data_IF_045489707717
#
_entry.id   IF_045489707717
#
_cell.length_a   1.000
_cell.length_b   1.000
_cell.length_c   1.000
_cell.angle_alpha   90.00
_cell.angle_beta   90.00
_cell.angle_gamma   90.00
#
_symmetry.space_group_name_H-M   'P 1'
#
loop_
_entity.id
_entity.type
_entity.pdbx_description
1 polymer ?
#
# COMPACT_ATOMS: atom_id res chain seq x y z
N UNK A 1 56.36 -26.46 46.07
CA UNK A 1 57.07 -28.25 45.72
C UNK A 1 56.55 -28.49 44.54
N UNK A 2 57.06 -28.28 43.69
CA UNK A 2 57.78 -29.47 42.22
C UNK A 2 56.33 -30.62 42.31
N UNK A 3 55.95 -30.76 40.78
CA UNK A 3 56.09 -30.88 39.44
C UNK A 3 55.44 -31.96 39.14
N UNK A 4 55.51 -31.46 37.76
CA UNK A 4 55.55 -32.22 36.27
C UNK A 4 54.28 -33.13 35.92
N UNK A 5 53.78 -33.15 34.99
CA UNK A 5 53.94 -33.24 33.26
C UNK A 5 54.09 -34.55 33.04
N UNK A 6 53.18 -35.41 32.48
CA UNK A 6 53.39 -36.41 31.41
C UNK A 6 52.48 -36.57 30.53
N UNK A 7 52.74 -36.68 29.21
CA UNK A 7 52.15 -36.86 27.98
C UNK A 7 52.04 -38.61 27.85
N UNK A 8 50.47 -38.45 26.96
CA UNK A 8 50.16 -40.06 26.67
C UNK A 8 49.63 -39.79 25.22
N UNK A 9 49.69 -39.73 23.97
CA UNK A 9 49.29 -39.92 23.06
C UNK A 9 49.16 -41.74 22.75
N UNK A 10 47.73 -42.18 22.45
CA UNK A 10 47.50 -43.79 21.63
C UNK A 10 46.36 -43.07 20.57
N UNK A 11 46.69 -43.46 19.45
CA UNK A 11 44.99 -44.25 18.41
C UNK A 11 44.58 -45.03 18.52
N UNK A 12 43.59 -45.53 18.98
CA UNK A 12 42.96 -46.72 17.98
C UNK A 12 41.75 -46.25 17.56
N UNK A 13 41.38 -46.40 16.13
CA UNK A 13 40.67 -47.35 15.24
C UNK A 13 39.10 -47.78 15.75
N UNK A 14 37.78 -47.71 15.38
CA UNK A 14 37.08 -48.96 14.91
C UNK A 14 35.95 -48.50 15.81
N UNK A 15 34.76 -47.55 15.35
CA UNK A 15 33.60 -48.22 14.92
C UNK A 15 32.15 -47.41 14.81
N UNK A 16 31.71 -47.34 12.83
CA UNK A 16 30.80 -46.66 12.78
C UNK A 16 29.36 -47.56 13.73
N UNK A 17 28.89 -46.20 13.97
CA UNK A 17 27.66 -46.32 14.61
C UNK A 17 26.50 -45.42 14.01
N UNK A 18 26.09 -45.68 13.34
CA UNK A 18 24.89 -44.59 12.40
C UNK A 18 24.09 -44.17 13.35
N UNK A 19 24.10 -43.47 14.84
CA UNK A 19 22.65 -43.15 15.13
C UNK A 19 22.34 -41.13 14.27
N UNK A 20 21.13 -42.41 13.93
CA UNK A 20 19.72 -41.27 13.08
C UNK A 20 19.93 -40.41 14.23
N UNK A 21 20.35 -39.05 14.48
CA UNK A 21 20.24 -38.35 14.80
C UNK A 21 18.68 -37.36 14.47
N UNK A 22 17.77 -37.68 14.87
CA UNK A 22 16.38 -36.92 14.88
C UNK A 22 16.94 -35.68 15.53
N UNK A 23 17.02 -34.83 14.46
CA UNK A 23 16.85 -33.40 15.03
C UNK A 23 15.43 -33.15 15.71
N UNK A 24 15.17 -32.55 16.66
CA UNK A 24 14.46 -31.97 17.37
C UNK A 24 14.10 -30.72 16.29
N UNK A 25 12.70 -30.49 16.23
CA UNK A 25 12.51 -29.55 15.21
C UNK A 25 12.38 -27.93 16.18
N UNK A 26 13.50 -27.34 16.27
CA UNK A 26 13.11 -26.13 17.28
C UNK A 26 12.19 -25.55 16.68
N UNK A 27 10.90 -25.61 17.80
CA UNK A 27 9.45 -25.04 17.41
C UNK A 27 10.02 -23.71 17.75
N UNK A 28 9.39 -22.87 16.42
CA UNK A 28 8.99 -20.97 16.19
C UNK A 28 8.90 -20.95 17.22
N UNK A 29 9.71 -20.05 18.06
CA UNK A 29 9.95 -19.29 19.36
C UNK A 29 8.10 -18.81 19.44
N UNK A 30 7.39 -18.74 20.17
CA UNK A 30 5.85 -18.36 20.40
C UNK A 30 6.47 -16.80 20.70
N UNK A 31 6.11 -15.58 19.59
CA UNK A 31 5.64 -14.59 20.20
C UNK A 31 4.93 -14.31 20.61
N UNK A 32 4.24 -13.72 22.31
CA UNK A 32 3.37 -13.70 22.80
C UNK A 32 2.21 -12.29 22.36
N UNK A 33 1.07 -12.43 22.51
CA UNK A 33 0.27 -10.62 22.35
C UNK A 33 0.71 -10.59 23.40
N UNK A 34 1.00 -8.99 23.30
CA UNK A 34 1.57 -7.91 24.78
C UNK A 34 0.02 -6.92 24.91
N UNK A 35 -0.93 -6.65 24.05
CA UNK A 35 -2.00 -5.91 23.53
C UNK A 35 -2.33 -5.89 22.56
N UNK A 36 -3.46 -5.25 22.26
CA UNK A 36 -4.03 -4.61 21.32
C UNK A 36 -4.99 -2.69 21.43
N UNK A 37 -4.81 -2.94 20.08
CA UNK A 37 -5.01 -1.21 19.63
C UNK A 37 -6.39 -1.26 18.52
N UNK A 38 -6.73 -0.11 18.95
CA UNK A 38 -7.93 -0.12 17.46
C UNK A 38 -7.53 1.23 16.81
N UNK A 39 -8.04 1.45 15.46
CA UNK A 39 -7.93 2.55 14.63
C UNK A 39 -8.67 3.69 15.12
N UNK A 40 -9.61 3.47 15.54
CA UNK A 40 -10.82 4.31 16.07
C UNK A 40 -11.38 4.28 17.69
N UNK A 41 -10.93 5.19 18.43
CA UNK A 41 -11.47 5.05 19.57
C UNK A 41 -12.48 5.48 20.13
N UNK A 42 -13.51 6.59 19.66
CA UNK A 42 -14.90 6.81 18.70
C UNK A 42 -15.26 6.69 17.17
N UNK A 43 -16.45 6.52 17.00
CA UNK A 43 -16.91 6.82 15.80
C UNK A 43 -18.47 6.78 16.10
N UNK A 44 -19.42 7.40 15.04
CA UNK A 44 -19.89 8.33 14.77
C UNK A 44 -20.88 7.94 13.21
N UNK A 45 -22.12 7.03 13.20
CA UNK A 45 -22.43 6.37 11.97
C UNK A 45 -23.70 6.77 11.59
N UNK A 46 -24.77 6.81 10.55
CA UNK A 46 -26.16 6.78 10.78
C UNK A 46 -26.90 5.17 10.92
N UNK A 47 -27.93 5.57 10.80
CA UNK A 47 -28.60 4.10 10.84
C UNK A 47 -28.59 3.31 9.77
N UNK A 48 -28.19 2.27 9.26
CA UNK A 48 -27.99 1.75 7.71
C UNK A 48 -26.19 1.63 7.36
N UNK A 49 -25.26 2.62 8.07
CA UNK A 49 -24.04 3.21 7.59
C UNK A 49 -23.38 1.80 8.43
N UNK A 50 -21.93 1.04 7.42
CA UNK A 50 -21.29 -0.23 7.88
C UNK A 50 -19.97 1.20 7.53
N UNK A 51 -19.32 0.66 8.66
CA UNK A 51 -17.75 0.91 9.00
C UNK A 51 -17.19 -0.31 9.70
N UNK A 52 -15.73 -0.61 9.13
CA UNK A 52 -14.81 -0.85 9.70
C UNK A 52 -13.84 -0.69 10.91
N UNK A 53 -13.73 -1.40 12.05
CA UNK A 53 -12.62 -1.02 13.00
C UNK A 53 -11.67 -2.14 12.87
N UNK A 54 -10.05 -1.63 12.49
CA UNK A 54 -9.48 -2.29 12.70
C UNK A 54 -8.43 -2.90 13.99
N UNK A 55 -8.40 -3.95 14.29
CA UNK A 55 -7.93 -4.03 15.73
C UNK A 55 -5.85 -4.27 15.22
N UNK A 56 -5.23 -3.65 15.99
CA UNK A 56 -3.84 -3.73 15.82
C UNK A 56 -3.38 -4.64 16.91
N UNK A 57 -3.15 -5.92 16.40
CA UNK A 57 -2.68 -6.78 18.18
C UNK A 57 -0.81 -6.82 18.00
N UNK A 58 -0.50 -6.39 19.30
CA UNK A 58 1.04 -5.90 19.90
C UNK A 58 1.57 -7.01 20.06
N UNK A 59 3.05 -7.37 20.13
CA UNK A 59 3.58 -6.45 18.95
C UNK A 59 3.58 -6.64 17.35
N UNK A 60 3.96 -6.34 16.63
CA UNK A 60 2.86 -6.12 15.41
C UNK A 60 4.11 -7.77 14.80
N UNK A 61 5.41 -8.34 15.35
CA UNK A 61 5.21 -9.85 15.04
C UNK A 61 4.63 -11.00 16.20
N UNK A 62 3.81 -10.46 16.80
CA UNK A 62 3.22 -11.59 17.65
C UNK A 62 2.50 -12.70 16.34
N UNK A 63 2.71 -14.16 17.55
CA UNK A 63 2.52 -15.39 15.94
C UNK A 63 1.10 -15.55 16.17
N UNK A 64 0.05 -15.16 17.47
CA UNK A 64 -1.28 -15.20 17.22
C UNK A 64 -1.75 -14.11 17.36
N UNK A 65 -2.38 -13.56 16.25
CA UNK A 65 -3.31 -11.69 15.95
C UNK A 65 -4.65 -12.20 15.98
N UNK A 66 -5.19 -13.31 16.02
CA UNK A 66 -6.80 -13.56 16.51
C UNK A 66 -7.23 -12.98 17.24
N UNK A 67 -8.59 -12.23 17.14
CA UNK A 67 -9.27 -11.07 17.92
C UNK A 67 -10.93 -11.65 17.59
N UNK A 68 -11.19 -11.29 19.06
CA UNK A 68 -12.89 -11.70 18.65
C UNK A 68 -13.41 -9.99 18.73
N UNK A 69 -14.98 -10.00 18.72
CA UNK A 69 -15.76 -8.91 18.79
C UNK A 69 -16.62 -8.91 19.46
N UNK A 70 -17.08 -7.91 20.07
CA UNK A 70 -18.38 -7.66 20.58
C UNK A 70 -19.24 -5.82 20.84
N UNK A 71 -20.15 -6.06 20.52
CA UNK A 71 -21.04 -4.85 21.07
C UNK A 71 -21.82 -5.11 22.29
N UNK A 72 -21.75 -3.70 22.74
CA UNK A 72 -22.78 -3.80 24.38
C UNK A 72 -23.75 -3.55 23.99
N UNK A 73 -24.16 -3.43 23.27
CA UNK A 73 -25.80 -3.25 22.71
C UNK A 73 -25.98 -3.41 20.95
N UNK A 74 -26.14 -4.44 20.89
CA UNK A 74 -26.48 -5.58 19.50
C UNK A 74 -28.02 -4.39 18.37
N UNK A 75 -28.84 -3.64 19.34
CA UNK A 75 -30.09 -3.00 19.68
C UNK A 75 -29.38 -1.69 18.22
N UNK A 76 -28.37 -0.77 18.66
CA UNK A 76 -27.33 0.13 18.17
C UNK A 76 -26.82 -0.20 17.59
N UNK A 77 -25.69 -1.00 17.68
CA UNK A 77 -25.03 -0.72 16.58
C UNK A 77 -24.08 -2.68 16.67
N UNK A 78 -24.30 -3.36 15.55
CA UNK A 78 -23.91 -4.56 15.67
C UNK A 78 -22.25 -4.23 15.19
N UNK A 79 -21.18 -5.74 15.25
CA UNK A 79 -19.89 -6.01 14.92
C UNK A 79 -19.74 -7.12 14.19
N UNK A 80 -19.17 -7.24 12.88
CA UNK A 80 -19.03 -8.68 12.86
C UNK A 80 -17.54 -9.25 13.30
N UNK A 81 -17.57 -10.80 13.01
CA UNK A 81 -15.68 -11.33 13.14
C UNK A 81 -14.55 -10.61 12.71
N UNK A 82 -15.09 -10.05 11.51
CA UNK A 82 -14.16 -8.83 10.65
C UNK A 82 -13.80 -7.79 11.15
N UNK A 83 -14.67 -7.09 12.18
CA UNK A 83 -14.60 -5.76 12.84
C UNK A 83 -15.31 -4.80 11.51
N UNK A 84 -16.02 -4.89 11.06
CA UNK A 84 -17.62 -4.37 10.71
C UNK A 84 -18.65 -4.37 11.55
N UNK A 85 -18.63 -2.63 11.44
CA UNK A 85 -20.24 -2.36 12.43
C UNK A 85 -20.47 -1.33 11.60
N UNK A 86 -22.11 -2.02 12.21
CA UNK A 86 -23.03 -1.53 11.21
C UNK A 86 -24.16 -0.66 12.28
N UNK A 87 -24.37 0.24 11.69
CA UNK A 87 -25.96 1.31 12.36
C UNK A 87 -27.21 0.62 12.39
N UNK A 88 -27.49 0.07 13.94
CA UNK A 88 -28.89 -0.55 13.82
C UNK A 88 -30.15 0.54 14.00
N UNK A 89 -29.62 1.08 15.21
CA UNK A 89 -30.51 1.97 15.47
C UNK A 89 -29.92 3.65 16.55
N UNK A 90 -30.91 4.64 16.83
CA UNK A 90 -30.10 5.92 17.14
C UNK A 90 -29.45 5.32 18.67
N UNK A 91 -28.80 5.98 18.90
CA UNK A 91 -28.48 5.57 20.57
C UNK A 91 -27.02 5.37 20.41
N UNK A 92 -25.84 5.00 21.54
CA UNK A 92 -24.46 4.64 21.54
C UNK A 92 -24.13 2.94 22.36
N UNK A 93 -23.23 2.34 21.45
CA UNK A 93 -23.07 1.19 21.65
C UNK A 93 -21.61 1.61 22.18
N UNK A 94 -20.89 0.77 22.56
CA UNK A 94 -19.44 0.34 23.01
C UNK A 94 -18.96 -0.94 22.13
N UNK A 95 -18.20 -0.68 21.28
CA UNK A 95 -17.92 -1.85 20.30
C UNK A 95 -16.23 -2.47 21.30
N UNK A 96 -15.61 -3.61 21.72
CA UNK A 96 -14.97 -4.17 22.30
C UNK A 96 -14.47 -5.02 21.56
N UNK A 97 -12.55 -5.30 21.14
CA UNK A 97 -12.08 -6.40 20.66
C UNK A 97 -11.42 -6.89 22.05
N UNK A 98 -11.27 -8.44 21.74
CA UNK A 98 -10.03 -9.27 22.49
C UNK A 98 -8.95 -9.77 21.93
N UNK A 99 -7.99 -10.00 22.15
CA UNK A 99 -6.76 -10.87 21.26
C UNK A 99 -7.45 -12.25 22.18
N UNK A 100 -7.44 -13.35 21.28
CA UNK A 100 -7.66 -14.80 21.79
C UNK A 100 -6.15 -15.34 22.56
N UNK A 101 -4.93 -14.32 22.23
CA UNK A 101 -3.71 -14.45 22.93
C UNK A 101 -3.57 -13.94 24.12
N UNK A 102 -4.06 -14.20 25.43
CA UNK A 102 -3.42 -12.99 26.53
C UNK A 102 -4.86 -11.98 26.45
N UNK A 103 -5.80 -12.30 26.16
CA UNK A 103 -7.02 -11.49 26.62
C UNK A 103 -7.04 -10.43 26.60
N UNK A 104 -5.88 -9.08 25.78
CA UNK A 104 -5.95 -7.75 26.01
C UNK A 104 -7.44 -7.49 24.66
N UNK A 105 -7.74 -6.26 25.80
CA UNK A 105 -8.85 -5.59 25.11
C UNK A 105 -8.76 -3.85 24.60
N UNK A 106 -8.98 -3.39 23.83
CA UNK A 106 -9.52 -2.53 23.31
C UNK A 106 -10.68 -1.46 22.89
N UNK A 107 -11.10 -1.10 22.84
CA UNK A 107 -12.76 -0.65 22.85
C UNK A 107 -12.92 1.06 21.52
N UNK A 108 -13.93 1.00 20.76
CA UNK A 108 -14.52 2.29 20.49
C UNK A 108 -15.96 2.29 21.16
N UNK A 109 -15.91 3.96 21.37
CA UNK A 109 -17.50 4.33 21.27
C UNK A 109 -18.65 4.19 20.21
N UNK A 110 -19.25 3.90 20.28
CA UNK A 110 -20.05 4.05 18.41
C UNK A 110 -21.15 4.91 19.01
N UNK A 111 -21.36 6.22 18.28
CA UNK A 111 -22.35 6.71 18.50
C UNK A 111 -23.51 6.63 17.04
N UNK A 112 -24.53 5.92 17.05
CA UNK A 112 -25.68 5.92 16.37
C UNK A 112 -26.88 6.81 15.97
N UNK A 113 -27.04 7.43 14.76
CA UNK A 113 -27.71 8.87 14.79
C UNK A 113 -27.69 9.57 14.03
N UNK A 114 -28.44 10.44 13.21
CA UNK A 114 -28.12 11.55 12.13
C UNK A 114 -27.10 12.21 12.66
N UNK A 115 -26.22 12.74 12.74
CA UNK A 115 -25.95 14.48 12.86
C UNK A 115 -26.37 14.88 11.06
N UNK A 116 -27.55 15.33 11.83
CA UNK A 116 -28.36 16.20 10.94
C UNK A 116 -28.35 17.04 11.81
N UNK A 117 -27.72 18.61 11.45
CA UNK A 117 -27.84 19.26 11.68
C UNK A 117 -29.23 19.81 11.94
N UNK A 118 -30.23 20.06 13.35
CA UNK A 118 -31.35 20.59 14.07
C UNK A 118 -31.63 21.13 13.02
N UNK A 119 -32.65 20.70 11.84
CA UNK A 119 -33.62 22.14 11.45
C UNK A 119 -34.43 22.77 12.56
N UNK A 120 -34.11 24.15 12.48
CA UNK A 120 -34.79 24.76 13.53
C UNK A 120 -36.28 24.72 13.52
N UNK A 121 -36.78 24.78 14.48
CA UNK A 121 -37.70 24.78 15.18
C UNK A 121 -38.37 25.95 14.95
N UNK A 122 -39.15 26.30 13.83
CA UNK A 122 -39.96 28.32 13.56
C UNK A 122 -40.39 28.62 14.47
N UNK A 123 -40.66 27.92 15.88
CA UNK A 123 -41.42 28.39 16.51
C UNK A 123 -40.57 28.81 18.25
N UNK A 124 -39.83 28.51 18.25
CA UNK A 124 -38.51 28.59 19.21
C UNK A 124 -37.81 29.76 19.44
N UNK A 125 -37.21 30.67 19.78
CA UNK A 125 -36.82 32.24 19.66
C UNK A 125 -34.87 31.35 20.07
N UNK A 126 -34.08 31.68 19.12
CA UNK A 126 -32.94 31.30 18.98
C UNK A 126 -31.84 32.08 19.77
N UNK A 127 -31.40 31.62 20.56
CA UNK A 127 -30.50 32.60 21.67
C UNK A 127 -29.37 32.88 21.31
N UNK A 128 -29.10 32.49 19.69
CA UNK A 128 -27.71 32.35 19.49
C UNK A 128 -27.80 33.44 18.06
N UNK A 129 -29.20 34.08 17.81
CA UNK A 129 -29.26 34.62 16.71
C UNK A 129 -28.39 36.19 16.53
N UNK A 130 -27.78 36.27 15.80
CA UNK A 130 -26.90 37.88 15.82
C UNK A 130 -27.92 38.82 15.86
N UNK A 131 -27.68 39.66 16.48
CA UNK A 131 -28.22 41.14 16.31
C UNK A 131 -27.99 41.57 14.82
N UNK A 132 -28.76 42.21 14.41
CA UNK A 132 -28.80 42.50 12.93
C UNK A 132 -27.79 44.01 12.74
N UNK A 133 -28.19 44.99 14.29
CA UNK A 133 -28.10 46.09 14.48
C UNK A 133 -26.20 46.04 15.39
N UNK A 134 -25.78 44.69 15.25
CA UNK A 134 -24.50 44.87 15.88
C UNK A 134 -23.41 44.60 14.62
N UNK A 135 -22.27 45.70 14.30
CA UNK A 135 -21.29 45.16 13.55
C UNK A 135 -20.60 44.28 14.54
N UNK A 136 -20.27 43.16 13.62
CA UNK A 136 -19.15 42.24 13.43
C UNK A 136 -17.89 42.33 13.88
N UNK A 137 -16.91 42.13 14.93
CA UNK A 137 -16.09 42.51 14.78
C UNK A 137 -14.77 42.36 13.96
N UNK A 138 -14.58 43.42 12.68
CA UNK A 138 -13.47 43.39 11.74
C UNK A 138 -12.53 42.00 12.24
N UNK A 139 -12.48 40.89 11.78
CA UNK A 139 -11.69 39.86 11.42
C UNK A 139 -11.09 40.15 10.47
N UNK A 140 -9.80 41.10 10.38
CA UNK A 140 -9.37 41.13 9.04
C UNK A 140 -9.16 39.49 8.43
N UNK A 141 -10.00 39.07 6.89
CA UNK A 141 -9.68 37.77 6.56
C UNK A 141 -8.32 38.29 5.65
N UNK A 142 -7.88 37.35 5.98
CA UNK A 142 -6.12 37.39 5.29
C UNK A 142 -6.42 36.79 4.00
N UNK A 143 -6.28 37.09 3.24
CA UNK A 143 -6.58 36.97 1.90
C UNK A 143 -5.40 35.57 1.57
N UNK A 144 -6.34 34.47 1.33
CA UNK A 144 -6.31 33.27 1.11
C UNK A 144 -5.96 32.94 -0.52
N UNK A 145 -4.75 32.68 -0.88
CA UNK A 145 -4.49 32.46 -2.38
C UNK A 145 -4.63 31.34 -2.25
N UNK A 146 -5.04 30.94 -3.59
CA UNK A 146 -5.10 29.27 -3.74
C UNK A 146 -3.26 28.79 -4.68
N UNK A 147 -2.74 27.53 -4.15
CA UNK A 147 -1.57 27.17 -4.33
C UNK A 147 -2.13 25.68 -5.00
N UNK A 148 -1.73 26.17 -6.25
CA UNK A 148 -2.15 25.11 -7.57
C UNK A 148 -1.28 23.59 -7.37
N UNK A 149 -1.46 22.53 -6.89
CA UNK A 149 -0.33 21.75 -7.74
C UNK A 149 -0.78 21.21 -8.74
N UNK A 150 0.44 20.18 -9.14
CA UNK A 150 0.18 19.83 -10.64
C UNK A 150 -0.42 18.14 -10.62
N UNK A 151 -0.87 17.97 -9.43
CA UNK A 151 -1.54 17.02 -9.25
C UNK A 151 -2.41 16.96 -7.81
N UNK A 152 -3.30 16.66 -7.79
CA UNK A 152 -4.39 16.73 -6.30
C UNK A 152 -5.14 16.02 -5.85
N UNK A 153 -4.77 14.61 -6.65
CA UNK A 153 -5.69 13.37 -5.84
C UNK A 153 -4.89 12.13 -6.24
N UNK A 154 -4.43 11.39 -6.17
CA UNK A 154 -3.89 9.80 -5.55
C UNK A 154 -4.56 8.50 -5.22
N UNK A 155 -4.70 7.29 -5.40
CA UNK A 155 -4.60 6.61 -4.61
C UNK A 155 -3.87 5.34 -4.62
N UNK A 156 -3.39 5.11 -3.27
CA UNK A 156 -2.49 4.69 -2.85
C UNK A 156 -3.00 3.40 -1.76
N UNK A 157 -1.67 2.58 -1.73
CA UNK A 157 -2.61 0.81 -1.14
C UNK A 157 -1.94 1.59 0.68
N UNK A 158 -2.87 0.40 1.48
CA UNK A 158 -2.53 0.74 3.22
C UNK A 158 -1.00 0.15 3.10
N UNK A 159 -0.41 0.60 4.08
CA UNK A 159 1.39 0.89 4.08
C UNK A 159 1.80 1.03 3.00
N UNK A 160 1.85 1.85 1.97
CA UNK A 160 2.65 2.73 0.91
C UNK A 160 2.41 3.94 1.28
N UNK A 161 3.68 4.65 0.75
CA UNK A 161 3.55 5.52 0.40
C UNK A 161 3.87 6.18 -0.74
N UNK A 162 3.49 8.16 -0.43
CA UNK A 162 3.46 8.64 -2.05
C UNK A 162 4.28 10.14 -1.07
N UNK A 163 5.24 10.29 -1.82
CA UNK A 163 5.98 11.63 -1.40
C UNK A 163 5.10 12.75 -2.66
N UNK A 164 4.64 13.83 -2.18
CA UNK A 164 3.85 14.97 -2.71
C UNK A 164 4.68 16.11 -2.85
N UNK A 165 5.60 16.42 -2.47
CA UNK A 165 6.86 17.22 -2.59
C UNK A 165 6.94 17.49 -3.94
N UNK A 166 6.93 16.68 -5.18
CA UNK A 166 7.25 17.37 -6.49
C UNK A 166 5.60 17.49 -7.47
N UNK A 167 4.63 17.57 -6.52
CA UNK A 167 3.70 18.22 -7.32
C UNK A 167 3.76 19.69 -6.82
N UNK A 168 4.03 20.31 -5.57
CA UNK A 168 4.10 21.51 -5.11
C UNK A 168 5.44 22.44 -6.14
N UNK A 169 6.61 21.26 -5.90
CA UNK A 169 8.01 22.10 -6.29
C UNK A 169 7.52 22.26 -7.79
N UNK A 170 7.02 21.44 -8.36
CA UNK A 170 6.81 22.06 -10.00
C UNK A 170 5.77 22.75 -10.36
N UNK A 171 5.50 23.49 -9.67
CA UNK A 171 4.81 24.51 -10.22
C UNK A 171 5.11 25.77 -9.00
N UNK A 172 5.48 25.54 -7.86
CA UNK A 172 6.35 26.42 -7.44
C UNK A 172 7.61 26.38 -6.51
N UNK A 173 8.10 26.44 -7.36
CA UNK A 173 9.82 25.97 -6.73
C UNK A 173 10.65 26.57 -5.43
N UNK A 174 9.85 28.18 -5.25
CA UNK A 174 10.74 28.98 -4.32
C UNK A 174 9.55 28.31 -2.77
N UNK A 175 8.84 28.11 -3.11
CA UNK A 175 7.43 27.76 -1.90
C UNK A 175 6.98 26.43 -1.52
N UNK A 176 7.90 25.28 -2.08
CA UNK A 176 7.85 23.99 -1.75
C UNK A 176 8.32 24.00 -0.63
N UNK A 177 9.19 24.02 -0.19
CA UNK A 177 9.96 23.46 1.18
C UNK A 177 8.57 24.52 2.42
N UNK A 178 8.43 25.48 2.15
CA UNK A 178 7.30 26.40 3.40
C UNK A 178 5.55 25.53 3.32
N UNK A 179 5.49 24.64 2.52
CA UNK A 179 4.21 23.86 2.51
C UNK A 179 4.47 23.30 3.70
N UNK A 180 3.34 23.30 4.55
CA UNK A 180 2.66 21.87 5.17
C UNK A 180 1.56 21.64 4.78
N UNK A 181 1.81 20.45 4.94
CA UNK A 181 -0.02 19.64 4.55
C UNK A 181 -0.34 18.39 5.79
N UNK A 182 -1.08 18.66 6.50
CA UNK A 182 -2.36 18.04 7.13
C UNK A 182 -3.16 17.27 6.84
N UNK A 183 -3.67 16.01 6.94
CA UNK A 183 -4.78 15.54 7.42
C UNK A 183 -6.46 15.46 7.78
N UNK A 184 -7.28 15.71 7.25
CA UNK A 184 -8.64 15.79 7.84
C UNK A 184 -8.70 14.13 8.63
N UNK A 185 -8.54 13.04 7.94
CA UNK A 185 -8.77 11.83 8.65
C UNK A 185 -7.21 11.40 8.50
N UNK A 186 -6.71 10.98 9.79
CA UNK A 186 -5.05 10.89 9.80
C UNK A 186 -5.37 9.05 10.28
N UNK A 187 -6.43 8.52 10.20
CA UNK A 187 -6.71 7.18 10.44
C UNK A 187 -6.75 6.75 9.11
N UNK A 188 -7.14 7.47 8.25
CA UNK A 188 -7.04 6.92 6.47
C UNK A 188 -5.99 6.97 5.79
N UNK A 189 -5.42 8.32 6.40
CA UNK A 189 -3.88 8.85 5.68
C UNK A 189 -3.30 9.56 6.52
N UNK A 190 -1.87 9.33 6.90
CA UNK A 190 -0.89 10.58 7.57
C UNK A 190 -0.30 11.12 6.25
N UNK A 191 0.42 12.21 6.99
CA UNK A 191 1.10 12.88 5.81
C UNK A 191 2.38 13.63 7.18
N UNK A 192 3.44 13.23 6.93
CA UNK A 192 5.18 13.89 7.32
C UNK A 192 5.27 15.36 6.80
N UNK A 193 6.83 15.58 7.80
CA UNK A 193 6.74 17.13 7.42
C UNK A 193 7.42 16.91 6.47
N UNK A 194 7.90 15.92 5.45
CA UNK A 194 8.52 15.96 4.37
C UNK A 194 7.68 16.13 2.96
N UNK A 195 6.29 15.57 3.22
CA UNK A 195 5.01 16.01 2.58
C UNK A 195 5.25 13.92 1.85
N UNK A 196 5.24 13.36 2.66
CA UNK A 196 4.96 11.70 2.33
C UNK A 196 3.51 11.54 3.03
N UNK A 197 3.17 11.38 2.00
CA UNK A 197 1.63 10.50 2.90
C UNK A 197 1.87 8.99 2.90
N UNK A 198 1.03 8.15 3.69
CA UNK A 198 1.33 7.36 4.35
C UNK A 198 -0.51 6.91 4.42
N UNK A 199 -0.83 5.85 3.57
CA UNK A 199 -1.79 5.06 3.80
C UNK A 199 -2.15 4.33 5.02
N UNK A 200 -3.41 4.50 6.07
CA UNK A 200 -3.34 3.42 7.52
C UNK A 200 -4.42 2.52 6.99
N UNK A 201 -5.76 3.00 6.30
CA UNK A 201 -6.93 2.53 6.12
C UNK A 201 -7.53 2.88 5.19
N UNK A 202 -8.40 1.69 4.33
CA UNK A 202 -9.48 1.97 3.58
C UNK A 202 -10.10 3.42 3.45
N UNK A 203 -10.38 3.96 2.52
CA UNK A 203 -11.01 5.23 2.92
C UNK A 203 -10.55 6.30 1.95
N UNK A 204 -11.00 7.14 2.27
CA UNK A 204 -10.54 8.86 1.25
C UNK A 204 -10.23 9.99 2.34
N UNK A 205 -9.11 10.74 2.18
CA UNK A 205 -8.95 11.90 3.30
C UNK A 205 -8.59 12.55 2.19
N UNK A 206 -8.89 14.00 3.00
CA UNK A 206 -8.17 14.77 1.84
C UNK A 206 -6.93 15.63 2.79
N UNK A 207 -5.57 16.40 2.23
CA UNK A 207 -4.71 16.64 2.87
C UNK A 207 -4.86 18.45 2.51
N UNK A 208 -4.44 18.94 3.10
CA UNK A 208 -4.61 20.52 3.42
C UNK A 208 -3.35 21.35 3.79
N UNK A 209 -2.68 21.71 2.56
CA UNK A 209 -1.44 22.52 2.37
C UNK A 209 -1.41 24.02 2.43
N UNK A 210 -0.87 24.00 3.49
CA UNK A 210 -0.44 25.69 3.76
C UNK A 210 0.70 26.28 3.73
N UNK A 211 0.77 27.42 3.41
CA UNK A 211 2.15 28.42 3.53
C UNK A 211 2.11 29.37 3.47
N UNK A 212 2.72 30.47 4.42
CA UNK A 212 2.77 32.35 4.57
C UNK A 212 3.52 32.60 3.83
N UNK A 213 3.94 33.88 2.85
CA UNK A 213 4.71 34.08 2.18
C UNK A 213 4.11 35.77 1.83
N UNK A 214 4.89 36.34 2.38
CA UNK A 214 4.66 38.24 2.37
C UNK A 214 3.62 38.54 3.09
N UNK A 215 2.88 38.42 3.98
CA UNK A 215 1.44 38.30 4.75
C UNK A 215 0.14 37.69 4.36
N UNK A 216 0.51 36.95 2.54
CA UNK A 216 -0.24 36.03 2.27
C UNK A 216 -0.66 34.51 2.55
N UNK A 217 -1.99 33.80 2.82
CA UNK A 217 -1.84 32.84 3.18
C UNK A 217 -2.34 31.67 1.66
N UNK A 218 -1.28 30.83 1.43
CA UNK A 218 -1.41 29.90 -0.03
C UNK A 218 -2.34 28.78 1.05
N UNK A 219 -3.48 28.01 -0.01
CA UNK A 219 -3.32 26.94 0.27
C UNK A 219 -3.78 25.78 -0.84
N UNK A 220 -3.67 24.58 -0.50
CA UNK A 220 -4.27 23.95 -2.00
C UNK A 220 -4.41 22.73 -0.94
N UNK A 221 -5.59 21.36 -1.92
CA UNK A 221 -5.85 20.33 -1.09
C UNK A 221 -5.41 19.26 -2.46
N UNK A 222 -5.38 18.35 -1.93
CA UNK A 222 -4.83 17.25 -2.53
C UNK A 222 -6.04 15.89 -1.46
N UNK A 223 -6.68 15.07 -2.28
CA UNK A 223 -7.78 14.24 -2.20
C UNK A 223 -6.71 12.75 -2.37
N UNK A 224 -6.86 12.16 -1.47
CA UNK A 224 -5.92 10.59 -0.96
C UNK A 224 -7.44 9.83 -1.28
N UNK A 225 -7.26 8.73 -1.79
CA UNK A 225 -7.83 7.30 -1.99
C UNK A 225 -6.75 6.28 -0.98
N UNK A 226 -7.65 5.70 -0.21
CA UNK A 226 -6.86 4.37 0.43
C UNK A 226 -7.39 3.46 -0.06
N UNK A 227 -6.99 2.20 -1.06
CA UNK A 227 -7.48 1.17 -0.96
C UNK A 227 -6.69 -0.33 0.04
N UNK A 228 -7.17 -1.44 0.36
CA UNK A 228 -7.03 -2.55 0.81
C UNK A 228 -6.87 -3.25 -0.29
N UNK A 229 -6.45 -3.39 -1.37
CA UNK A 229 -6.62 -4.12 -2.25
C UNK A 229 -5.73 -4.91 -2.60
N UNK A 230 -5.51 -6.19 -3.10
CA UNK A 230 -5.11 -7.30 -3.53
C UNK A 230 -3.84 -6.96 -4.77
N UNK A 231 -2.39 -6.75 -4.57
CA UNK A 231 -1.23 -6.50 -5.78
C UNK A 231 -0.51 -7.89 -5.49
N UNK A 232 -0.03 -8.45 -7.24
CA UNK A 232 1.15 -8.87 -7.45
C UNK A 232 1.60 -9.36 -8.03
N UNK A 233 2.67 -9.73 -8.60
CA UNK A 233 3.13 -10.21 -9.60
C UNK A 233 3.85 -11.94 -10.03
N UNK A 234 3.80 -11.77 -10.86
CA UNK A 234 4.02 -13.35 -11.46
C UNK A 234 5.00 -13.54 -11.81
N UNK A 235 6.62 -14.35 -10.55
CA UNK A 235 8.07 -14.45 -10.26
C UNK A 235 8.15 -15.62 -11.76
N UNK A 236 7.38 -16.43 -11.90
CA UNK A 236 7.56 -17.78 -11.86
C UNK A 236 5.95 -18.69 -12.58
N UNK A 237 6.24 -19.20 -13.76
CA UNK A 237 4.63 -20.14 -14.10
C UNK A 237 5.26 -21.78 -14.82
N UNK A 238 4.17 -22.61 -13.88
CA UNK A 238 4.14 -23.93 -14.14
C UNK A 238 2.92 -24.47 -14.65
N UNK A 239 3.55 -25.89 -15.10
CA UNK A 239 2.07 -26.37 -15.58
C UNK A 239 2.45 -28.13 -14.54
N UNK A 240 1.01 -28.06 -13.79
CA UNK A 240 1.07 -29.38 -12.99
C UNK A 240 0.09 -30.48 -13.84
N UNK A 241 0.28 -31.17 -14.25
CA UNK A 241 -1.18 -32.31 -14.53
C UNK A 241 -1.78 -32.27 -13.65
N UNK A 242 -2.97 -32.85 -14.64
CA UNK A 242 -4.58 -32.47 -14.42
C UNK A 242 -4.59 -31.21 -13.14
N UNK A 243 -4.33 -30.55 -13.39
CA UNK A 243 -4.22 -28.97 -12.56
C UNK A 243 -4.80 -28.03 -13.66
N UNK A 244 -4.02 -27.78 -15.03
CA UNK A 244 -3.24 -26.35 -15.41
C UNK A 244 -2.09 -25.53 -14.89
N UNK A 245 -2.39 -24.24 -15.27
CA UNK A 245 -1.21 -23.07 -14.80
C UNK A 245 -1.35 -23.23 -13.92
N UNK A 246 -0.08 -22.42 -12.89
CA UNK A 246 -0.27 -22.70 -11.60
C UNK A 246 0.82 -21.13 -11.75
N UNK A 247 0.74 -20.12 -11.42
CA UNK A 247 1.77 -19.09 -10.72
C UNK A 247 2.31 -19.19 -9.85
N UNK A 248 3.50 -18.52 -9.75
CA UNK A 248 3.87 -18.31 -7.97
C UNK A 248 4.24 -16.47 -8.54
N UNK A 249 4.15 -16.42 -7.06
CA UNK A 249 4.27 -14.74 -6.51
C UNK A 249 4.37 -14.10 -4.94
N UNK A 250 5.21 -13.90 -4.94
CA UNK A 250 5.37 -12.87 -3.63
C UNK A 250 3.91 -11.89 -3.27
N UNK A 251 3.46 -11.66 -2.43
CA UNK A 251 2.25 -10.87 -2.32
C UNK A 251 3.13 -9.47 -2.04
N UNK A 252 2.87 -8.30 -2.48
CA UNK A 252 3.27 -7.42 -2.73
C UNK A 252 2.30 -6.50 -1.81
N UNK A 253 1.09 -6.83 -1.74
CA UNK A 253 0.04 -5.51 -0.76
C UNK A 253 -0.86 -6.45 -1.02
N UNK A 254 -1.90 -6.39 0.20
CA UNK A 254 -3.59 -7.07 0.20
C UNK A 254 -3.68 -7.97 0.85
N UNK A 255 -4.95 -8.71 0.51
CA UNK A 255 -4.96 -10.25 1.00
C UNK A 255 -5.72 -10.43 -0.21
N UNK A 256 -5.53 -11.87 -0.71
CA UNK A 256 -6.35 -12.31 -1.61
C UNK A 256 -7.14 -13.91 -0.76
N UNK A 257 -8.31 -14.06 -1.26
CA UNK A 257 -9.02 -15.10 -0.87
C UNK A 257 -8.99 -16.22 -2.56
N UNK A 258 -9.33 -17.45 -1.86
CA UNK A 258 -10.24 -18.46 -2.73
C UNK A 258 -11.60 -17.71 -3.30
N UNK A 259 -11.70 -17.95 -4.75
CA UNK A 259 -12.80 -17.16 -5.14
C UNK A 259 -12.77 -15.74 -5.10
N UNK A 260 -12.05 -14.94 -5.16
CA UNK A 260 -11.87 -13.45 -5.78
C UNK A 260 -11.63 -13.77 -6.70
N UNK A 261 -12.19 -12.15 -7.51
CA UNK A 261 -11.88 -12.00 -8.92
C UNK A 261 -11.07 -11.20 -8.58
N UNK A 262 -10.09 -11.70 -9.82
CA UNK A 262 -8.60 -10.57 -10.17
C UNK A 262 -8.89 -10.31 -11.89
N UNK A 263 -7.87 -9.02 -12.02
CA UNK A 263 -7.23 -9.09 -13.23
C UNK A 263 -5.70 -9.32 -13.29
N UNK A 264 -5.79 -9.88 -14.57
CA UNK A 264 -4.49 -10.47 -14.62
C UNK A 264 -3.94 -8.82 -15.94
N UNK A 265 -2.78 -8.32 -16.14
CA UNK A 265 -2.04 -7.26 -16.85
C UNK A 265 -0.84 -8.00 -17.30
N UNK A 266 -0.31 -7.99 -18.46
CA UNK A 266 0.67 -8.48 -18.84
C UNK A 266 1.58 -7.18 -19.09
N UNK A 267 3.27 -6.99 -19.08
CA UNK A 267 3.63 -6.46 -19.13
C UNK A 267 4.35 -6.46 -21.15
N UNK A 268 3.57 -7.08 -21.88
CA UNK A 268 4.01 -6.39 -23.33
C UNK A 268 2.63 -6.73 -24.22
N UNK A 269 2.40 -5.87 -25.18
CA UNK A 269 0.83 -6.06 -26.13
C UNK A 269 0.99 -7.24 -26.93
N UNK A 270 1.99 -8.18 -26.78
CA UNK A 270 1.91 -9.50 -27.28
C UNK A 270 1.41 -10.24 -26.76
N UNK A 271 0.62 -9.88 -25.05
CA UNK A 271 -0.09 -11.06 -24.57
C UNK A 271 -1.65 -10.45 -24.49
N UNK A 272 -2.72 -11.25 -23.98
CA UNK A 272 -3.65 -10.75 -23.65
C UNK A 272 -3.63 -10.95 -22.03
N UNK A 273 -4.83 -10.19 -21.74
CA UNK A 273 -4.96 -9.43 -20.49
C UNK A 273 -6.05 -10.31 -20.03
N UNK A 274 -6.44 -10.48 -18.73
CA UNK A 274 -7.71 -11.76 -18.69
C UNK A 274 -8.31 -11.04 -17.09
N UNK A 275 -9.60 -11.14 -17.42
CA UNK A 275 -10.37 -11.61 -16.19
C UNK A 275 -10.35 -13.05 -15.46
N UNK A 276 -10.00 -13.26 -14.25
CA UNK A 276 -10.08 -14.63 -13.68
C UNK A 276 -10.35 -14.73 -12.41
N UNK A 277 -10.34 -15.84 -11.95
CA UNK A 277 -11.04 -16.28 -10.48
C UNK A 277 -9.65 -16.49 -9.82
N UNK A 278 -9.80 -16.98 -8.64
CA UNK A 278 -8.86 -17.54 -7.73
C UNK A 278 -9.32 -18.43 -7.41
N UNK A 279 -9.36 -19.90 -8.03
CA UNK A 279 -9.74 -21.07 -7.99
C UNK A 279 -8.55 -22.24 -6.86
N UNK A 280 -7.25 -21.95 -6.15
CA UNK A 280 -6.79 -22.06 -5.13
C UNK A 280 -5.44 -21.79 -5.09
N UNK A 281 -5.26 -21.52 -3.47
CA UNK A 281 -4.26 -20.80 -2.98
C UNK A 281 -3.03 -21.82 -2.44
N UNK A 282 -1.98 -21.90 -2.43
CA UNK A 282 -0.74 -23.46 -1.83
C UNK A 282 0.33 -22.15 -1.40
N UNK A 283 0.58 -22.69 0.06
CA UNK A 283 1.96 -22.20 0.38
C UNK A 283 2.59 -23.43 1.18
N UNK A 284 3.71 -23.93 1.10
CA UNK A 284 4.45 -24.34 1.71
C UNK A 284 4.06 -26.28 1.10
N UNK A 285 3.30 -26.35 0.07
CA UNK A 285 3.01 -27.21 -0.51
C UNK A 285 1.53 -28.00 0.63
N UNK A 286 0.67 -27.03 1.08
CA UNK A 286 -0.64 -27.08 1.86
C UNK A 286 -1.74 -25.68 1.49
N UNK A 287 -2.56 -26.34 1.00
CA UNK A 287 -3.68 -25.74 0.63
C UNK A 287 -4.48 -24.60 1.62
N UNK A 288 -4.35 -23.19 1.65
CA UNK A 288 -4.58 -22.73 1.95
C UNK A 288 -6.43 -21.87 1.69
N UNK A 289 -6.55 -21.08 2.73
CA UNK A 289 -7.95 -19.87 2.17
C UNK A 289 -7.46 -18.73 1.69
N UNK A 290 -6.64 -18.13 2.16
CA UNK A 290 -6.26 -17.01 2.19
C UNK A 290 -4.68 -16.87 1.94
N UNK A 291 -3.86 -15.45 0.82
CA UNK A 291 -2.50 -15.10 1.62
C UNK A 291 -2.67 -13.46 1.54
N UNK A 292 -1.93 -13.21 2.30
CA UNK A 292 -1.39 -11.76 2.42
C UNK A 292 -0.34 -11.17 2.33
N UNK A 293 0.45 -9.98 2.53
CA UNK A 293 1.15 -9.04 2.26
C UNK A 293 2.49 -10.08 2.71
N UNK A 294 3.71 -10.29 2.05
CA UNK A 294 4.47 -10.63 2.07
C UNK A 294 5.21 -12.47 1.48
N UNK A 295 3.50 -13.10 1.65
CA UNK A 295 3.36 -13.97 1.44
C UNK A 295 4.18 -15.08 0.20
N UNK A 296 4.89 -15.98 0.00
CA UNK A 296 4.83 -16.28 -0.87
C UNK A 296 4.50 -17.50 -1.25
N UNK A 297 3.21 -17.55 -2.16
CA UNK A 297 1.96 -18.13 -2.71
C UNK A 297 1.83 -18.68 -4.06
N UNK A 298 1.27 -19.73 -4.49
CA UNK A 298 1.30 -20.06 -5.78
C UNK A 298 -0.36 -20.49 -6.21
N UNK A 299 -0.30 -19.60 -7.06
CA UNK A 299 -1.98 -19.43 -7.35
C UNK A 299 -2.31 -20.40 -8.64
N UNK A 300 -3.68 -20.71 -8.21
CA UNK A 300 -4.39 -21.41 -9.55
C UNK A 300 -5.38 -20.93 -9.91
N UNK A 301 -5.95 -20.10 -10.74
CA UNK A 301 -7.11 -19.94 -11.42
C UNK A 301 -7.84 -20.86 -11.28
N UNK A 302 -9.44 -20.69 -11.54
CA UNK A 302 -10.15 -21.32 -12.08
C UNK A 302 -10.64 -22.05 -12.60
N UNK A 303 -9.88 -21.02 -14.00
CA UNK A 303 -9.54 -20.92 -15.41
C UNK A 303 -8.14 -21.88 -15.66
N UNK A 304 -7.69 -22.07 -14.66
CA UNK A 304 -5.89 -22.55 -15.14
C UNK A 304 -6.44 -23.66 -16.34
N UNK A 305 -6.95 -24.45 -16.09
CA UNK A 305 -7.22 -25.83 -16.76
C UNK A 305 -7.15 -25.53 -18.20
N UNK A 306 -7.70 -24.26 -18.38
CA UNK A 306 -7.96 -23.94 -20.23
C UNK A 306 -6.87 -22.54 -20.50
N UNK A 307 -6.12 -22.39 -19.44
CA UNK A 307 -5.33 -21.36 -19.81
C UNK A 307 -3.90 -22.06 -20.32
N UNK A 308 -3.19 -21.98 -21.31
CA UNK A 308 -1.98 -21.97 -21.61
C UNK A 308 -0.84 -20.91 -20.79
N UNK A 309 0.41 -22.36 -20.61
CA UNK A 309 1.56 -21.27 -20.11
C UNK A 309 1.74 -20.08 -20.73
N UNK A 310 1.73 -20.16 -22.10
CA UNK A 310 2.54 -19.62 -22.94
C UNK A 310 1.70 -17.93 -23.33
N UNK A 311 0.04 -18.15 -22.69
CA UNK A 311 -0.37 -17.29 -22.46
C UNK A 311 0.12 -16.41 -21.38
N UNK A 312 0.59 -16.34 -20.61
CA UNK A 312 1.44 -15.75 -19.12
C UNK A 312 2.50 -15.84 -19.58
N UNK A 313 2.95 -14.71 -18.74
CA UNK A 313 4.89 -14.00 -19.23
C UNK A 313 4.45 -13.24 -17.50
N UNK A 314 5.92 -13.79 -17.11
CA UNK A 314 6.40 -13.49 -16.08
C UNK A 314 6.36 -11.78 -15.56
N UNK A 315 6.37 -11.19 -14.62
CA UNK A 315 6.39 -9.40 -14.75
C UNK A 315 4.27 -9.08 -15.18
N UNK A 316 3.49 -10.38 -15.36
CA UNK A 316 2.22 -10.24 -15.44
C UNK A 316 2.05 -9.71 -13.68
N UNK A 317 1.23 -8.70 -13.48
CA UNK A 317 0.57 -8.16 -12.74
C UNK A 317 -0.55 -8.90 -12.91
N UNK A 318 -0.91 -9.40 -11.29
CA UNK A 318 -2.52 -9.38 -11.21
C UNK A 318 -2.83 -8.95 -9.74
N UNK A 319 -4.11 -7.91 -9.92
CA UNK A 319 -4.57 -7.78 -8.99
C UNK A 319 -6.13 -8.07 -8.71
N UNK A 320 -7.15 -7.49 -7.37
CA UNK A 320 -7.79 -7.33 -6.99
C UNK A 320 -8.84 -6.84 -8.58
N UNK A 321 -10.10 -7.52 -8.40
CA UNK A 321 -11.07 -6.63 -9.53
C UNK A 321 -10.98 -5.09 -9.88
N UNK A 322 -11.73 -4.53 -8.02
CA UNK A 322 -11.88 -3.02 -7.74
C UNK A 322 -10.70 -2.59 -7.73
N UNK A 323 -9.55 -2.59 -7.72
CA UNK A 323 -8.08 -1.91 -7.75
C UNK A 323 -8.22 -1.24 -8.97
N UNK A 324 -7.95 0.62 -8.32
CA UNK A 324 -7.83 1.14 -9.34
C UNK A 324 -6.28 1.72 -9.12
N UNK A 325 -5.81 1.74 -8.10
CA UNK A 325 -4.23 2.80 -8.00
C UNK A 325 -3.23 1.79 -9.51
N UNK A 326 -3.31 0.96 -9.64
CA UNK A 326 -2.36 0.11 -10.39
C UNK A 326 -2.73 0.13 -11.90
N UNK A 327 -2.15 0.63 -12.68
CA UNK A 327 -1.54 1.23 -14.12
C UNK A 327 -0.85 0.15 -15.07
N UNK A 328 -1.88 0.44 -16.53
CA UNK A 328 -0.28 -0.28 -17.20
C UNK A 328 0.22 1.26 -17.88
N UNK A 329 1.06 1.49 -18.41
CA UNK A 329 1.63 2.96 -19.06
C UNK A 329 2.39 2.60 -20.20
N UNK A 330 2.80 3.63 -20.75
CA UNK A 330 3.99 3.69 -21.93
C UNK A 330 4.99 4.52 -21.56
N UNK A 331 4.63 5.79 -20.63
CA UNK A 331 5.70 6.66 -19.79
C UNK A 331 5.34 6.67 -17.92
N UNK A 332 6.37 6.69 -17.69
CA UNK A 332 6.43 7.12 -16.17
C UNK A 332 7.59 8.57 -15.89
N UNK A 333 6.92 8.97 -14.76
CA UNK A 333 7.61 10.23 -14.58
C UNK A 333 7.91 9.77 -13.08
N UNK A 334 8.89 10.52 -12.35
CA UNK A 334 9.25 10.69 -10.97
C UNK A 334 10.51 11.04 -10.94
N UNK A 335 10.86 10.90 -9.37
CA UNK A 335 12.51 11.23 -8.67
C UNK A 335 13.22 10.30 -8.85
N UNK A 336 14.26 10.76 -10.14
CA UNK A 336 15.38 9.33 -10.13
C UNK A 336 16.73 10.29 -9.06
N UNK A 337 17.10 9.20 -7.85
CA UNK A 337 18.19 9.17 -7.32
C UNK A 337 19.30 8.78 -7.63
N UNK A 338 20.01 9.13 -8.44
CA UNK A 338 21.70 8.48 -8.90
C UNK A 338 22.60 7.88 -8.14
N UNK A 339 22.91 7.28 -7.84
CA UNK A 339 24.32 6.78 -6.62
C UNK A 339 25.35 6.75 -7.46
N UNK A 340 26.65 6.14 -6.94
CA UNK A 340 28.08 6.65 -7.60
C UNK A 340 28.46 5.61 -8.14
N UNK A 341 27.52 4.14 -8.61
CA UNK A 341 28.02 3.08 -9.16
C UNK A 341 28.81 3.25 -10.77
N UNK A 342 27.67 4.16 -11.39
CA UNK A 342 28.16 5.27 -12.65
C UNK A 342 28.98 6.30 -12.42
N UNK A 343 29.79 6.39 -13.10
CA UNK A 343 31.10 7.35 -13.06
C UNK A 343 30.61 8.60 -14.20
N UNK A 344 30.00 8.32 -15.41
CA UNK A 344 29.98 9.32 -16.26
C UNK A 344 27.99 9.95 -16.10
N UNK A 345 27.86 10.96 -16.79
CA UNK A 345 26.46 11.51 -16.83
C UNK A 345 25.76 10.31 -17.72
N UNK A 346 24.59 10.63 -17.77
CA UNK A 346 23.34 9.78 -18.57
C UNK A 346 22.77 10.93 -19.37
N UNK A 347 22.77 10.95 -20.58
CA UNK A 347 22.19 11.86 -21.77
C UNK A 347 20.76 11.21 -22.30
N UNK A 348 19.97 12.09 -23.06
CA UNK A 348 18.81 11.65 -23.73
C UNK A 348 18.66 10.56 -24.35
N UNK A 349 17.96 9.59 -24.69
CA UNK A 349 18.27 8.19 -25.70
C UNK A 349 18.48 7.00 -24.96
N UNK A 350 19.17 7.37 -23.64
CA UNK A 350 19.48 6.14 -22.72
C UNK A 350 18.59 5.30 -22.32
N UNK A 351 18.96 3.94 -22.33
CA UNK A 351 18.03 2.81 -22.03
C UNK A 351 18.88 1.80 -21.00
N UNK A 352 18.48 2.29 -19.92
CA UNK A 352 18.49 1.23 -19.18
C UNK A 352 17.38 0.20 -18.74
N UNK A 353 17.34 -0.55 -18.08
CA UNK A 353 16.40 -1.13 -16.99
C UNK A 353 15.74 -0.77 -15.33
N UNK A 354 14.89 -0.37 -15.87
CA UNK A 354 14.01 -0.65 -15.03
C UNK A 354 13.33 -1.80 -13.86
N UNK A 355 13.64 -2.65 -12.90
CA UNK A 355 13.70 -3.39 -12.08
C UNK A 355 12.18 -2.88 -11.13
N UNK A 356 11.36 -3.74 -11.04
CA UNK A 356 10.22 -3.74 -9.90
C UNK A 356 10.39 -5.20 -9.75
N UNK A 357 11.08 -5.43 -8.45
CA UNK A 357 11.06 -7.04 -7.62
C UNK A 357 11.71 -7.93 -8.38
N UNK A 358 11.09 -8.84 -9.41
CA UNK A 358 12.16 -10.06 -10.74
C UNK A 358 11.35 -9.22 -11.94
N UNK A 359 10.84 -8.00 -11.81
CA UNK A 359 10.24 -7.47 -13.44
C UNK A 359 11.11 -6.66 -14.01
N UNK A 360 11.98 -6.94 -15.48
CA UNK A 360 13.15 -6.26 -15.95
C UNK A 360 11.93 -5.25 -16.95
N UNK A 361 12.01 -4.15 -17.07
CA UNK A 361 11.47 -2.75 -18.04
C UNK A 361 12.39 -2.21 -18.70
N UNK A 362 12.37 -3.02 -19.93
CA UNK A 362 13.21 -2.17 -20.85
C UNK A 362 12.85 -0.88 -21.09
N UNK A 363 13.22 0.57 -20.80
CA UNK A 363 12.86 1.62 -21.04
C UNK A 363 13.85 2.43 -21.92
N UNK A 364 13.03 3.49 -21.94
CA UNK A 364 14.36 4.96 -22.94
C UNK A 364 13.54 6.00 -22.25
N UNK A 365 15.06 6.32 -21.33
CA UNK A 365 15.02 8.24 -20.76
C UNK A 365 14.64 8.64 -22.12
N UNK A 366 13.41 9.98 -21.59
CA UNK A 366 12.56 10.56 -22.57
C UNK A 366 12.55 11.45 -22.06
N UNK A 367 12.70 11.97 -21.11
CA UNK A 367 12.38 13.44 -20.51
C UNK A 367 13.47 13.53 -19.43
N UNK A 368 14.36 15.14 -19.44
CA UNK A 368 15.54 15.13 -18.42
C UNK A 368 14.72 16.37 -17.44
N UNK A 369 13.35 16.60 -17.38
CA UNK A 369 13.02 17.62 -16.64
C UNK A 369 13.77 18.97 -17.29
N UNK A 370 14.36 19.21 -18.00
CA UNK A 370 15.08 20.29 -18.65
C UNK A 370 16.48 20.41 -18.65
N UNK A 371 16.97 19.29 -18.07
CA UNK A 371 18.76 19.18 -17.71
C UNK A 371 18.64 18.78 -18.82
N UNK A 372 20.52 19.16 -19.68
CA UNK A 372 20.70 18.71 -20.58
C UNK A 372 21.76 17.16 -20.63
N UNK A 373 22.26 16.87 -19.01
CA UNK A 373 22.52 15.54 -18.72
C UNK A 373 22.31 15.80 -17.09
N UNK A 374 22.15 13.80 -16.79
CA UNK A 374 22.02 13.52 -15.55
C UNK A 374 23.27 13.12 -15.16
N UNK A 375 23.50 13.69 -13.56
CA UNK A 375 25.24 13.21 -13.15
C UNK A 375 24.93 12.50 -12.10
N UNK A 376 25.78 11.44 -11.91
CA UNK A 376 25.52 10.99 -10.62
C UNK A 376 26.00 10.94 -9.22
N UNK A 377 24.94 10.59 -7.92
CA UNK A 377 25.23 11.16 -6.98
C UNK A 377 24.11 12.35 -6.71
N UNK A 378 23.52 12.61 -7.74
CA UNK A 378 22.34 13.81 -7.94
C UNK A 378 21.22 13.08 -8.01
N UNK A 379 20.04 13.47 -7.34
CA UNK A 379 18.54 13.29 -7.09
C UNK A 379 17.67 14.15 -8.50
N UNK A 380 16.64 13.84 -9.36
CA UNK A 380 16.25 14.42 -9.84
C UNK A 380 15.16 14.08 -9.87
N UNK A 381 13.99 15.43 -10.15
CA UNK A 381 12.34 15.38 -9.88
C UNK A 381 11.84 15.45 -11.68
N UNK A 382 11.23 15.08 -11.71
CA UNK A 382 10.18 14.66 -13.27
C UNK A 382 11.21 14.20 -14.24
N UNK A 383 11.84 13.05 -13.69
CA UNK A 383 12.56 12.77 -14.93
C UNK A 383 11.35 11.53 -15.45
N UNK A 384 11.37 11.41 -16.66
CA UNK A 384 10.41 10.70 -17.61
C UNK A 384 10.96 9.43 -18.63
N UNK A 385 10.71 8.35 -18.24
CA UNK A 385 11.13 6.82 -18.61
C UNK A 385 9.92 6.53 -19.76
N UNK A 386 10.10 6.07 -21.01
CA UNK A 386 9.18 5.64 -22.16
C UNK A 386 9.54 3.71 -21.83
N UNK A 387 8.44 3.05 -22.21
CA UNK A 387 8.32 1.61 -22.04
C UNK A 387 8.85 1.49 -24.06
N UNK A 388 9.61 0.69 -24.06
CA UNK A 388 10.28 -0.12 -25.55
C UNK A 388 8.77 -0.50 -26.08
N UNK A 389 8.51 -0.14 -27.58
CA UNK A 389 7.82 -0.43 -28.43
C UNK A 389 7.22 -1.36 -28.06
N UNK A 390 5.56 -1.98 -28.05
CA UNK A 390 5.28 -3.21 -27.39
C UNK A 390 5.13 -3.42 -26.41
N UNK A 391 5.92 -2.94 -25.61
CA UNK A 391 5.21 -3.43 -23.84
C UNK A 391 4.85 -1.91 -23.13
N UNK A 392 5.01 -2.14 -22.00
CA UNK A 392 4.15 -1.28 -21.20
C UNK A 392 4.70 -1.62 -19.71
N UNK A 393 4.86 -0.20 -18.76
CA UNK A 393 5.22 -0.54 -17.55
C UNK A 393 3.74 -0.75 -17.12
N UNK A 394 4.09 -1.49 -15.70
CA UNK A 394 3.01 -1.72 -14.01
C UNK A 394 3.00 -1.17 -13.09
N UNK A 395 3.06 0.11 -13.20
CA UNK A 395 3.28 0.69 -11.86
C UNK A 395 1.83 1.19 -11.31
N UNK A 396 2.50 2.20 -9.79
CA UNK A 396 1.66 2.85 -9.26
C UNK A 396 2.47 4.15 -8.71
N UNK A 397 1.63 4.80 -8.32
CA UNK A 397 2.02 6.14 -7.84
C UNK A 397 3.19 5.96 -6.35
N UNK A 398 4.66 6.52 -6.20
CA UNK A 398 4.68 6.07 -4.77
C UNK A 398 6.14 4.77 -5.06
N UNK A 399 5.27 3.89 -5.97
CA UNK A 399 6.38 2.58 -6.66
C UNK A 399 7.46 2.95 -6.60
N UNK A 400 8.52 2.46 -6.02
CA UNK A 400 10.04 2.27 -6.25
C UNK A 400 10.65 1.17 -6.99
N UNK A 401 11.61 1.42 -7.99
CA UNK A 401 12.00 0.66 -8.82
C UNK A 401 13.41 0.87 -8.93
N UNK A 402 14.47 -0.40 -8.68
CA UNK A 402 15.88 0.06 -9.26
C UNK A 402 15.95 0.36 -10.40
N UNK A 403 17.06 1.40 -10.71
CA UNK A 403 17.70 1.70 -12.67
C UNK A 403 18.79 0.73 -12.66
N UNK A 404 18.96 0.16 -13.30
CA UNK A 404 19.76 -0.68 -13.79
C UNK A 404 20.57 -0.56 -14.60
N UNK A 405 22.29 -1.01 -14.89
CA UNK A 405 22.31 -0.76 -16.66
C UNK A 405 23.63 -1.89 -16.17
N UNK A 406 23.90 -2.57 -17.01
CA UNK A 406 24.73 -4.44 -17.16
C UNK A 406 24.68 -5.02 -16.29
N UNK A 407 23.23 -5.16 -15.39
CA UNK A 407 23.49 -5.83 -14.06
C UNK A 407 23.80 -5.15 -12.67
N UNK A 408 24.09 -4.15 -13.03
CA UNK A 408 24.18 -2.94 -11.82
C UNK A 408 23.17 -1.86 -11.54
N UNK A 409 23.12 -2.19 -10.50
CA UNK A 409 21.99 -0.76 -9.69
C UNK A 409 22.48 0.09 -9.66
N UNK A 410 22.35 1.40 -10.95
CA UNK A 410 22.97 2.79 -10.44
C UNK A 410 22.18 3.92 -10.15
N UNK A 411 20.98 3.50 -9.31
CA UNK A 411 20.02 4.91 -9.40
C UNK A 411 18.78 4.12 -8.63
N UNK A 412 17.83 4.71 -7.85
CA UNK A 412 16.45 4.21 -7.96
C UNK A 412 15.91 5.27 -7.88
N UNK A 413 14.57 4.79 -8.82
CA UNK A 413 13.21 5.85 -9.65
C UNK A 413 12.29 5.63 -8.92
N UNK A 414 11.70 6.75 -8.08
CA UNK A 414 10.15 6.46 -7.56
C UNK A 414 9.07 6.83 -8.70
N UNK A 415 8.23 6.33 -9.12
CA UNK A 415 7.08 6.74 -10.00
C UNK A 415 6.10 8.17 -8.87
N UNK A 416 6.02 9.40 -9.39
CA UNK A 416 5.04 10.47 -9.13
C UNK A 416 4.14 10.58 -10.31
N UNK A 417 4.01 10.53 -11.65
CA UNK A 417 3.49 10.63 -12.63
C UNK A 417 3.56 9.31 -13.63
N UNK A 418 2.54 9.65 -14.65
CA UNK A 418 2.40 8.82 -15.76
C UNK A 418 1.33 9.03 -16.34
N UNK A 419 1.56 8.62 -17.85
CA UNK A 419 0.89 8.69 -19.13
C UNK A 419 -0.53 6.76 -18.98
N UNK A 420 -1.34 7.27 -18.93
CA UNK A 420 -2.45 5.91 -19.15
C UNK A 420 -2.59 5.55 -19.94
N UNK A 421 -2.59 4.12 -20.73
CA UNK A 421 -3.03 3.45 -21.36
C UNK A 421 -4.49 2.34 -21.06
N UNK A 422 -5.47 2.91 -22.34
CA UNK A 422 -6.02 1.66 -22.34
C UNK A 422 -5.95 0.15 -22.20
N UNK A 423 -6.34 -0.47 -21.27
CA UNK A 423 -6.00 -1.73 -20.78
C UNK A 423 -7.41 -2.91 -21.31
N UNK A 424 -7.61 -3.85 -22.26
CA UNK A 424 -8.53 -4.41 -22.66
C UNK A 424 -8.38 -5.43 -21.57
N UNK A 425 -9.36 -6.15 -21.22
CA UNK A 425 -9.69 -7.50 -20.58
C UNK A 425 -10.54 -9.11 -21.48
N UNK A 426 -9.72 -10.17 -21.27
CA UNK A 426 -10.72 -11.16 -22.07
C UNK A 426 -10.75 -11.83 -20.88
N UNK A 427 -12.18 -12.79 -21.23
CA UNK A 427 -12.50 -14.24 -19.85
C UNK A 427 -12.25 -15.26 -21.21
N UNK A 428 -11.55 -15.97 -20.20
CA UNK A 428 -10.86 -17.25 -20.37
C UNK A 428 -12.66 -18.08 -20.57
N UNK A 429 -12.99 -18.53 -21.93
CA UNK A 429 -14.19 -19.03 -22.25
C UNK A 429 -14.18 -21.15 -22.15
#
# INVERSE_FOLDING_TARGET
MKRKLFIGLAMALGAMIAINSCKKDKGVEKIPATGVELNKPTLTIAVGDEVRLVANVLPADATDKRVTWESSDENVATVSATGEVTGVKDGTAKITVYTEDGDFSASCNVTVGAGTPDKPDPDKPDPDKPDPDKPEPDNPEVPTEVLELSKTAATIGVEETLCIAPYVKKNYPDLWDKVKFTSDDANIATVDENMVITGVAEGSATLTGTCEVDGKTYTATFEVKVEDTFVTFVEDIMTITNRGVVVTSKITAGTVRTDDKVKMIQPSDSYKNYNLTIGQLEMFRKVVEWAGKNDNVGIMFSESPKLEKSAITRGALIMGEKTERVVAVKKVYGTLALNDSRKTPIFPGYTPQLFSGNIDHLVTLSDLAGEDNLMPKTTYDNIGFTAKEGNKLLCYLGMQMELRESGRTIGTFTVTDYEEVEVTYENVN
#
